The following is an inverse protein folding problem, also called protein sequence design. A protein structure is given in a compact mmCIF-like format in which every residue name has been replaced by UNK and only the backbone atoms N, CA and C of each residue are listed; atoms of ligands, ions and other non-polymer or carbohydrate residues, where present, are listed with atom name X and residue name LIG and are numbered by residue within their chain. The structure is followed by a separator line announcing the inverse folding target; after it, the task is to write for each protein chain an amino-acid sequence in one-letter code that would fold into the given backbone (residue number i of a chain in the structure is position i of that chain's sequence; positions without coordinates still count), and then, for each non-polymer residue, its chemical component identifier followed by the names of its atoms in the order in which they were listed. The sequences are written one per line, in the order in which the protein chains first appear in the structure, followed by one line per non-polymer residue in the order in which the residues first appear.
data_IF_512156406157
#
_entry.id   IF_512156406157
#
_cell.length_a   1.000
_cell.length_b   1.000
_cell.length_c   1.000
_cell.angle_alpha   90.00
_cell.angle_beta   90.00
_cell.angle_gamma   90.00
#
_symmetry.space_group_name_H-M   'P 1'
#
loop_
_entity.id
_entity.type
_entity.pdbx_description
1 polymer ?
#
# COMPACT_ATOMS: atom_id res chain seq x y z
N UNK A 1 -9.06 -8.78 -21.42
CA UNK A 1 -10.10 -8.17 -20.67
C UNK A 1 -9.69 -7.13 -20.16
N UNK A 2 -8.44 -7.25 -19.28
CA UNK A 2 -7.62 -6.57 -18.10
C UNK A 2 -7.81 -4.89 -18.71
N UNK A 3 -6.72 -5.23 -20.16
CA UNK A 3 -6.29 -3.61 -20.79
C UNK A 3 -7.99 -3.09 -21.25
N UNK A 4 -8.66 -3.86 -21.64
CA UNK A 4 -10.03 -3.16 -21.92
C UNK A 4 -10.89 -2.02 -20.65
N UNK A 5 -11.01 -3.26 -20.01
CA UNK A 5 -11.31 -2.83 -18.21
C UNK A 5 -10.99 -0.73 -17.86
N UNK A 6 -9.37 -1.00 -17.71
CA UNK A 6 -8.87 0.21 -17.48
C UNK A 6 -8.82 1.14 -18.93
N UNK A 7 -8.64 0.45 -20.06
CA UNK A 7 -8.77 1.51 -20.95
C UNK A 7 -10.39 2.20 -21.10
N UNK A 8 -11.43 1.77 -20.25
CA UNK A 8 -12.58 2.47 -20.04
C UNK A 8 -12.73 3.43 -18.98
N UNK A 9 -11.19 3.00 -17.66
CA UNK A 9 -11.31 3.87 -16.76
C UNK A 9 -10.91 5.42 -17.19
N UNK A 10 -9.79 5.02 -17.97
CA UNK A 10 -9.10 6.08 -18.40
C UNK A 10 -9.42 7.12 -19.05
N UNK A 11 -10.66 6.41 -19.94
CA UNK A 11 -11.34 7.43 -21.06
C UNK A 11 -12.70 8.13 -20.55
N UNK A 12 -13.19 7.50 -18.98
CA UNK A 12 -13.60 8.61 -18.14
C UNK A 12 -13.04 9.68 -17.85
N UNK A 13 -11.82 9.62 -17.65
CA UNK A 13 -10.95 10.71 -17.17
C UNK A 13 -10.50 11.90 -18.28
N UNK A 14 -10.22 11.34 -19.75
CA UNK A 14 -10.19 12.20 -21.06
C UNK A 14 -11.52 12.80 -21.00
N UNK A 15 -12.21 12.28 -20.81
CA UNK A 15 -13.75 12.88 -21.13
C UNK A 15 -14.41 14.31 -20.18
N UNK A 16 -13.64 14.26 -18.97
CA UNK A 16 -13.70 14.96 -18.29
C UNK A 16 -12.80 15.54 -17.25
N UNK A 17 -11.68 16.07 -18.32
CA UNK A 17 -10.33 16.19 -17.33
C UNK A 17 -10.99 17.60 -16.77
N UNK A 18 -11.56 18.60 -17.46
CA UNK A 18 -11.77 19.87 -16.19
C UNK A 18 -13.27 19.98 -15.95
N UNK A 19 -14.05 19.15 -15.03
CA UNK A 19 -14.74 18.60 -14.78
C UNK A 19 -14.87 17.63 -13.09
N UNK A 20 -13.56 17.70 -12.97
CA UNK A 20 -12.79 17.45 -11.30
C UNK A 20 -11.87 17.95 -10.99
N UNK A 21 -11.47 17.78 -9.76
CA UNK A 21 -10.22 18.46 -8.83
C UNK A 21 -9.38 17.51 -8.52
N UNK A 22 -8.44 17.74 -8.09
CA UNK A 22 -7.06 16.48 -7.52
C UNK A 22 -6.62 17.08 -6.74
N UNK A 23 -6.28 16.21 -5.44
CA UNK A 23 -5.73 16.86 -3.83
C UNK A 23 -4.41 15.96 -3.71
N UNK A 24 -3.53 16.26 -3.90
CA UNK A 24 -2.09 15.14 -3.82
C UNK A 24 -1.77 15.61 -2.29
N UNK A 25 -1.32 14.92 -1.39
CA UNK A 25 -1.20 15.28 -0.04
C UNK A 25 -0.24 14.32 0.53
N UNK A 26 0.77 14.72 0.30
CA UNK A 26 2.47 14.29 1.24
C UNK A 26 2.68 13.91 2.59
N UNK A 27 3.27 13.11 3.32
CA UNK A 27 3.44 12.69 4.65
C UNK A 27 4.35 13.85 4.54
N UNK A 28 4.67 14.49 6.47
CA UNK A 28 5.21 15.66 7.07
C UNK A 28 6.53 15.03 6.94
N UNK A 29 8.19 15.39 6.70
CA UNK A 29 8.98 14.98 6.51
C UNK A 29 9.34 15.06 8.29
N UNK A 30 9.20 16.05 8.90
CA UNK A 30 9.75 16.30 10.49
C UNK A 30 9.07 15.80 11.38
N UNK A 31 8.41 14.84 11.06
CA UNK A 31 7.25 14.04 11.51
C UNK A 31 7.99 13.30 12.90
N UNK A 32 8.59 13.73 14.14
CA UNK A 32 8.62 12.99 15.23
C UNK A 32 9.65 11.34 15.29
N UNK A 33 10.17 11.36 13.92
CA UNK A 33 11.14 9.97 14.09
C UNK A 33 10.11 8.95 13.55
N UNK A 34 8.63 9.15 13.41
CA UNK A 34 7.69 8.35 13.18
C UNK A 34 7.38 8.13 11.36
N UNK A 35 7.21 7.22 10.45
CA UNK A 35 7.16 7.35 9.31
C UNK A 35 5.86 7.61 8.99
N UNK A 36 5.96 9.22 8.90
CA UNK A 36 4.70 10.13 7.76
C UNK A 36 4.47 9.90 6.89
N UNK A 37 4.75 8.92 5.82
CA UNK A 37 4.68 8.62 4.74
C UNK A 37 4.67 9.61 3.70
N UNK A 38 5.84 10.20 4.50
CA UNK A 38 6.88 11.15 3.08
C UNK A 38 7.45 10.49 2.12
N UNK A 39 7.38 10.70 1.08
CA UNK A 39 8.13 10.50 0.12
C UNK A 39 9.24 11.35 -0.58
N UNK A 40 10.06 10.90 -1.06
CA UNK A 40 11.09 11.64 -1.19
C UNK A 40 11.03 12.31 -2.62
N UNK A 41 12.07 13.48 -2.65
CA UNK A 41 11.82 14.79 -3.30
C UNK A 41 11.41 14.37 -4.99
N UNK A 42 12.49 13.48 -5.34
CA UNK A 42 12.37 13.21 -6.52
C UNK A 42 11.08 12.28 -6.70
N UNK A 43 10.52 11.40 -5.79
CA UNK A 43 9.23 10.65 -5.76
C UNK A 43 8.34 11.38 -5.96
N UNK A 44 8.11 12.39 -5.26
CA UNK A 44 6.98 13.47 -5.22
C UNK A 44 6.80 14.40 -6.29
N UNK A 45 8.11 14.98 -6.86
CA UNK A 45 8.41 15.81 -8.35
C UNK A 45 7.42 14.75 -9.14
N UNK A 46 7.75 13.67 -9.64
CA UNK A 46 7.36 12.65 -10.55
C UNK A 46 5.95 12.59 -10.13
N UNK A 47 5.30 12.38 -9.41
CA UNK A 47 3.83 12.02 -8.68
C UNK A 47 3.42 13.42 -8.93
N UNK A 48 3.81 14.45 -9.01
CA UNK A 48 2.85 15.77 -8.74
C UNK A 48 2.95 16.09 -10.39
N UNK A 49 4.19 15.96 -11.22
CA UNK A 49 4.07 16.00 -12.35
C UNK A 49 3.21 15.25 -13.59
N UNK A 50 2.75 13.94 -12.58
CA UNK A 50 1.97 13.16 -13.51
C UNK A 50 0.27 13.35 -13.11
N UNK A 51 0.31 13.92 -11.59
CA UNK A 51 -1.19 14.03 -11.67
C UNK A 51 -1.90 15.54 -12.35
N UNK A 52 -0.78 16.48 -12.04
CA UNK A 52 -1.13 17.69 -13.10
C UNK A 52 -1.15 17.54 -14.31
N UNK A 53 -0.41 16.68 -15.04
CA UNK A 53 -1.41 16.15 -16.08
C UNK A 53 -2.54 15.78 -16.74
N UNK A 54 -3.19 15.03 -15.57
CA UNK A 54 -4.40 14.10 -15.60
C UNK A 54 -5.55 14.91 -15.10
N UNK A 55 -5.51 16.01 -14.61
CA UNK A 55 -6.24 16.78 -13.66
C UNK A 55 -5.86 18.39 -14.01
N UNK A 56 -6.79 19.60 -14.61
CA UNK A 56 -6.77 20.67 -14.56
C UNK A 56 -6.43 21.71 -13.38
N UNK A 57 -7.74 21.25 -12.53
CA UNK A 57 -7.78 21.45 -11.11
C UNK A 57 -6.99 20.57 -10.50
N UNK A 58 -6.20 20.99 -9.96
CA UNK A 58 -4.97 20.19 -9.20
C UNK A 58 -4.16 21.09 -8.28
N UNK A 59 -4.34 20.27 -7.13
CA UNK A 59 -3.71 20.99 -5.92
C UNK A 59 -2.15 20.29 -5.03
N UNK A 60 -1.60 20.33 -4.45
CA UNK A 60 -0.18 19.51 -4.05
C UNK A 60 0.11 20.43 -2.82
N UNK A 61 0.01 19.30 -1.75
CA UNK A 61 0.27 19.43 -0.24
C UNK A 61 1.44 18.71 0.33
N UNK A 62 2.82 19.30 0.53
CA UNK A 62 4.17 18.76 1.09
C UNK A 62 3.63 18.44 3.17
N UNK A 63 2.20 19.14 2.97
CA UNK A 63 1.82 18.70 4.69
C UNK A 63 0.54 18.66 4.74
N UNK A 64 -0.21 17.99 5.75
CA UNK A 64 -1.41 17.59 5.70
C UNK A 64 -2.28 18.90 6.80
N UNK A 65 -1.61 19.17 7.51
CA UNK A 65 -1.92 20.40 8.58
C UNK A 65 -2.34 22.25 7.48
N UNK A 66 -1.11 21.75 6.54
CA UNK A 66 -1.76 22.97 5.72
C UNK A 66 -2.99 22.98 5.19
N UNK A 67 -3.38 21.72 4.15
CA UNK A 67 -4.26 21.01 3.34
C UNK A 67 -5.77 21.52 4.33
N UNK A 68 -5.51 20.91 5.81
CA UNK A 68 -6.64 21.23 6.90
C UNK A 68 -6.92 22.70 6.86
N UNK A 69 -5.78 23.20 7.24
CA UNK A 69 -5.93 24.58 7.25
C UNK A 69 -6.85 25.05 5.83
N UNK A 70 -6.55 24.83 5.27
CA UNK A 70 -6.80 25.30 3.67
C UNK A 70 -8.57 25.46 3.30
N UNK A 71 -9.18 23.99 3.86
CA UNK A 71 -10.19 23.06 4.01
C UNK A 71 -11.14 24.64 4.85
N UNK A 72 -10.36 24.45 6.18
CA UNK A 72 -11.12 25.18 6.79
C UNK A 72 -11.49 26.53 6.86
N UNK A 73 -10.27 27.34 6.09
CA UNK A 73 -10.66 28.60 5.36
C UNK A 73 -11.18 28.93 4.45
N UNK A 74 -11.70 27.74 3.81
CA UNK A 74 -12.20 28.04 2.83
C UNK A 74 -11.44 28.42 1.03
N UNK A 75 -10.06 28.24 1.51
CA UNK A 75 -9.12 28.60 0.29
C UNK A 75 -8.92 27.76 -0.50
N UNK A 76 -10.07 26.55 -0.65
CA UNK A 76 -10.36 25.77 -1.93
C UNK A 76 -11.54 25.88 -2.07
N UNK A 77 -11.75 25.86 -3.50
CA UNK A 77 -13.44 25.69 -4.31
C UNK A 77 -13.29 24.32 -4.02
N UNK A 78 -14.56 23.84 -3.25
CA UNK A 78 -15.49 22.52 -3.28
C UNK A 78 -16.75 22.53 -3.81
N UNK A 79 -17.28 23.38 -4.49
CA UNK A 79 -18.13 23.87 -5.00
C UNK A 79 -18.56 23.30 -6.36
N UNK A 80 -17.62 24.11 -7.02
CA UNK A 80 -17.41 23.71 -8.81
C UNK A 80 -17.71 22.70 -9.59
N UNK A 81 -16.51 21.67 -8.65
CA UNK A 81 -16.57 20.27 -8.93
C UNK A 81 -16.13 19.45 -7.86
N UNK A 82 -16.61 18.07 -8.34
CA UNK A 82 -16.22 16.57 -7.40
C UNK A 82 -14.86 17.10 -7.11
N UNK A 83 -14.47 16.62 -5.97
CA UNK A 83 -13.15 16.77 -5.30
C UNK A 83 -12.37 15.70 -5.15
N UNK A 84 -11.60 15.48 -5.83
CA UNK A 84 -10.57 14.02 -4.97
C UNK A 84 -9.24 14.03 -4.28
N UNK A 85 -9.36 13.03 -3.22
CA UNK A 85 -7.78 13.37 -2.81
C UNK A 85 -7.19 12.01 -2.77
N UNK A 86 -5.95 11.71 -2.86
CA UNK A 86 -4.71 10.71 -2.79
C UNK A 86 -3.87 11.65 -1.51
N UNK A 87 -3.66 10.56 -0.67
CA UNK A 87 -2.78 10.76 0.31
C UNK A 87 -1.67 9.94 1.03
N UNK A 88 -0.80 10.46 0.94
CA UNK A 88 0.33 8.79 1.54
C UNK A 88 0.66 9.98 3.36
N UNK A 89 -0.21 11.04 3.55
CA UNK A 89 0.12 11.04 4.98
C UNK A 89 -0.47 10.68 6.04
N UNK A 90 0.77 10.08 6.94
CA UNK A 90 0.30 9.14 8.35
C UNK A 90 0.49 10.21 9.42
N UNK A 91 -0.54 10.26 10.22
CA UNK A 91 -0.98 11.32 11.16
C UNK A 91 -0.91 10.96 12.77
N UNK A 92 0.13 10.80 13.49
CA UNK A 92 -0.60 10.20 15.05
C UNK A 92 0.68 9.26 14.85
N UNK A 93 0.56 7.94 15.97
CA UNK A 93 1.27 7.47 16.09
C UNK A 93 0.26 6.28 16.33
N UNK A 94 -0.74 6.31 16.11
CA UNK A 94 -1.91 5.22 16.58
C UNK A 94 -2.44 4.21 15.57
N UNK A 95 -3.65 3.33 15.80
CA UNK A 95 -3.43 2.31 14.71
C UNK A 95 -4.52 3.25 13.25
N UNK A 96 -4.97 4.36 13.81
CA UNK A 96 -5.72 5.00 12.82
C UNK A 96 -5.32 6.62 11.47
N UNK A 97 -3.69 6.50 12.51
CA UNK A 97 -3.24 7.21 11.30
C UNK A 97 -3.21 7.49 9.95
N UNK A 98 -3.41 6.70 9.38
CA UNK A 98 -3.53 6.56 7.85
C UNK A 98 -5.42 7.31 7.60
N UNK A 99 -6.24 6.97 8.57
CA UNK A 99 -7.33 7.21 8.29
C UNK A 99 -7.73 8.85 8.17
N UNK A 100 -6.80 9.73 9.47
CA UNK A 100 -7.06 10.95 9.45
C UNK A 100 -7.53 11.72 8.06
N UNK A 101 -6.94 11.59 7.32
CA UNK A 101 -6.94 12.54 5.84
C UNK A 101 -8.39 11.95 5.11
N UNK A 102 -8.10 10.67 5.22
CA UNK A 102 -9.20 10.61 4.25
C UNK A 102 -10.99 10.65 4.71
N UNK A 103 -11.09 10.49 6.38
CA UNK A 103 -12.23 10.57 7.19
C UNK A 103 -12.37 12.57 7.29
N UNK A 104 -10.91 12.99 7.51
CA UNK A 104 -11.19 14.62 7.32
C UNK A 104 -12.01 15.30 6.34
N UNK A 105 -11.38 14.74 5.09
CA UNK A 105 -11.74 15.05 3.92
C UNK A 105 -13.39 14.45 3.40
N UNK A 106 -14.29 13.44 3.83
CA UNK A 106 -15.46 13.27 3.66
C UNK A 106 -16.23 13.94 4.27
N UNK A 107 -15.88 14.70 5.53
CA UNK A 107 -16.85 16.09 5.61
C UNK A 107 -16.80 16.87 5.19
N UNK A 108 -15.95 16.95 4.17
CA UNK A 108 -16.81 17.91 3.11
C UNK A 108 -16.39 17.96 1.71
N UNK A 109 -17.08 16.44 1.64
CA UNK A 109 -17.70 15.76 0.14
C UNK A 109 -16.19 15.76 -0.40
N UNK A 110 -15.34 15.68 0.18
CA UNK A 110 -14.01 15.39 -0.89
C UNK A 110 -14.02 13.58 -0.82
N UNK A 111 -13.79 13.14 -2.12
CA UNK A 111 -13.52 11.78 -2.17
C UNK A 111 -12.37 11.05 -2.56
N UNK A 112 -12.11 9.85 -2.15
CA UNK A 112 -10.79 8.96 -1.71
C UNK A 112 -10.37 8.64 -3.14
N UNK A 113 -9.27 8.92 -3.66
CA UNK A 113 -9.07 7.84 -4.67
C UNK A 113 -8.54 6.19 -4.03
N UNK A 114 -8.23 6.88 -2.91
CA UNK A 114 -7.96 5.42 -1.96
C UNK A 114 -9.24 4.90 -1.15
N UNK A 115 -8.97 3.45 -0.40
CA UNK A 115 -9.67 3.09 0.73
C UNK A 115 -10.07 4.11 1.60
N UNK A 116 -11.36 4.08 2.52
CA UNK A 116 -11.82 4.90 3.23
C UNK A 116 -10.78 4.73 4.48
N UNK A 117 -11.02 5.88 5.46
CA UNK A 117 -10.28 5.66 6.91
C UNK A 117 -10.66 4.23 7.45
N UNK A 118 -11.74 3.34 7.49
CA UNK A 118 -11.73 2.45 7.97
C UNK A 118 -10.64 1.23 7.31
N UNK A 119 -11.15 1.15 5.81
CA UNK A 119 -10.21 -0.27 5.48
C UNK A 119 -8.67 0.79 5.42
N UNK A 120 -8.24 1.52 5.23
CA UNK A 120 -6.70 2.19 5.42
C UNK A 120 -6.31 1.89 6.68
N UNK A 121 -6.83 1.96 8.13
CA UNK A 121 -6.89 1.47 8.77
C UNK A 121 -6.68 -0.03 9.39
N UNK A 122 -7.28 -0.96 8.93
CA UNK A 122 -8.04 -2.18 8.98
C UNK A 122 -6.44 -2.99 8.16
N UNK A 123 -6.37 -2.55 6.57
CA UNK A 123 -5.09 -2.94 6.16
C UNK A 123 -3.98 -2.75 6.71
N UNK A 124 -3.48 -1.58 7.11
CA UNK A 124 -2.02 -1.34 8.02
C UNK A 124 -2.16 -2.24 9.02
N UNK A 125 -3.02 -2.73 9.66
CA UNK A 125 -2.74 -3.28 10.92
C UNK A 125 -2.59 -4.92 10.56
N UNK A 126 -1.68 -5.53 10.28
CA UNK A 126 -0.99 -6.62 9.79
C UNK A 126 -1.62 -7.75 10.61
N UNK A 127 -1.85 -7.94 11.85
CA UNK A 127 -2.25 -9.17 12.56
C UNK A 127 -3.78 -9.11 12.41
N UNK A 128 -4.79 -7.77 11.96
CA UNK A 128 -6.06 -8.00 11.51
C UNK A 128 -6.59 -8.35 10.16
N UNK A 129 -5.63 -7.99 9.22
CA UNK A 129 -5.92 -8.16 8.08
C UNK A 129 -5.25 -9.84 8.10
N UNK A 130 -4.03 -10.33 8.54
CA UNK A 130 -4.55 -11.70 7.89
C UNK A 130 -4.94 -12.55 9.17
N UNK A 131 -6.05 -12.27 10.42
CA UNK A 131 -6.93 -12.88 10.73
C UNK A 131 -8.07 -13.00 9.08
N UNK A 132 -8.32 -12.22 9.00
CA UNK A 132 -9.01 -11.88 7.64
C UNK A 132 -8.52 -12.76 6.22
N UNK A 133 -7.15 -12.46 5.84
CA UNK A 133 -7.03 -13.13 4.75
C UNK A 133 -6.87 -14.87 4.85
N UNK A 134 -6.44 -15.44 5.93
CA UNK A 134 -6.09 -16.69 6.41
C UNK A 134 -7.32 -17.73 5.62
N UNK A 135 -8.74 -16.74 5.15
CA UNK A 135 -9.81 -17.75 4.84
C UNK A 135 -9.30 -18.03 3.35
N UNK A 136 -8.44 -17.34 2.51
CA UNK A 136 -8.21 -17.07 0.98
C UNK A 136 -6.96 -17.79 0.52
N UNK A 137 -6.01 -17.53 1.82
CA UNK A 137 -4.66 -18.06 1.33
C UNK A 137 -3.99 -18.77 2.62
N UNK A 138 -2.72 -19.37 2.39
CA UNK A 138 -1.73 -19.07 3.29
C UNK A 138 -1.26 -18.51 4.13
N UNK A 139 -1.00 -18.04 5.36
CA UNK A 139 -0.36 -16.92 6.22
C UNK A 139 0.86 -17.67 6.96
N UNK A 140 2.01 -16.81 6.69
CA UNK A 140 3.01 -17.87 7.98
C UNK A 140 1.97 -17.89 9.14
N UNK A 141 3.06 -19.03 9.77
CA UNK A 141 2.79 -18.72 11.34
C UNK A 141 3.01 -17.65 11.86
N UNK A 142 2.26 -16.81 12.91
CA UNK A 142 2.76 -15.53 13.11
C UNK A 142 1.63 -15.33 14.64
N UNK A 143 2.34 -14.83 15.64
CA UNK A 143 2.24 -14.77 16.65
C UNK A 143 2.38 -13.05 16.96
N UNK A 144 1.94 -12.40 18.28
CA UNK A 144 1.56 -11.44 18.83
C UNK A 144 2.67 -11.03 19.83
N UNK A 145 3.38 -9.97 20.01
CA UNK A 145 3.92 -9.85 21.01
C UNK A 145 3.49 -8.28 21.38
N UNK A 146 2.39 -8.14 22.57
CA UNK A 146 1.96 -7.03 22.72
C UNK A 146 2.56 -6.54 24.56
N UNK A 147 2.87 -7.78 25.16
CA UNK A 147 3.29 -7.13 26.49
C UNK A 147 4.53 -8.31 26.80
N UNK A 148 4.84 -7.98 28.51
CA UNK A 148 5.85 -9.04 29.11
C UNK A 148 5.25 -10.07 29.40
N UNK A 149 3.77 -10.81 29.04
CA UNK A 149 2.95 -11.48 29.45
C UNK A 149 2.97 -12.76 28.26
N UNK A 150 3.95 -12.54 27.29
CA UNK A 150 3.82 -13.22 26.44
C UNK A 150 4.98 -14.64 26.08
N UNK A 151 4.37 -15.41 25.90
CA UNK A 151 5.55 -16.29 26.19
C UNK A 151 5.91 -17.50 25.17
N UNK A 152 7.18 -17.12 25.54
CA UNK A 152 8.18 -17.09 23.88
C UNK A 152 8.61 -18.86 24.32
N UNK A 153 8.30 -19.51 24.46
CA UNK A 153 8.24 -21.08 24.49
C UNK A 153 7.37 -21.27 23.62
N UNK A 154 6.03 -21.02 23.37
CA UNK A 154 5.53 -21.12 21.77
C UNK A 154 6.31 -21.32 20.83
N UNK A 155 7.42 -20.62 21.11
CA UNK A 155 8.15 -20.22 19.74
C UNK A 155 8.97 -21.31 18.99
N UNK A 156 8.79 -22.31 18.03
CA UNK A 156 9.47 -23.18 17.44
C UNK A 156 11.13 -23.12 17.47
N UNK A 157 11.80 -23.47 17.74
CA UNK A 157 13.09 -23.19 17.63
C UNK A 157 14.09 -24.33 16.70
N UNK A 158 12.89 -24.58 15.89
CA UNK A 158 13.66 -25.36 14.62
C UNK A 158 13.49 -24.35 13.44
N UNK A 159 12.25 -23.56 13.61
CA UNK A 159 12.05 -22.28 12.42
C UNK A 159 12.62 -21.20 12.42
N UNK A 160 13.35 -20.59 11.22
CA UNK A 160 13.71 -19.04 11.25
C UNK A 160 12.35 -18.03 11.35
N UNK A 161 12.35 -17.33 12.22
CA UNK A 161 11.32 -16.30 12.18
C UNK A 161 12.14 -14.63 11.81
N UNK A 162 11.00 -14.26 11.59
CA UNK A 162 11.07 -12.74 10.98
C UNK A 162 10.16 -11.74 11.69
N UNK A 163 10.76 -10.75 12.99
CA UNK A 163 10.02 -9.53 13.13
C UNK A 163 9.66 -8.52 12.67
N UNK A 164 8.53 -7.36 12.94
CA UNK A 164 8.12 -6.60 12.26
C UNK A 164 7.39 -6.00 12.91
N UNK A 165 7.04 -4.51 13.34
CA UNK A 165 6.43 -3.95 13.82
C UNK A 165 4.64 -4.37 12.83
N UNK A 166 3.94 -4.22 13.61
CA UNK A 166 2.35 -4.41 13.32
C UNK A 166 2.07 -3.40 12.52
N UNK A 167 2.37 -2.22 12.73
CA UNK A 167 1.60 -0.79 11.98
C UNK A 167 2.62 -0.58 11.18
N UNK A 168 3.98 -0.67 10.90
CA UNK A 168 4.78 -0.14 9.70
C UNK A 168 4.95 -0.30 8.09
N UNK A 169 5.68 0.20 7.58
CA UNK A 169 5.52 -0.10 6.08
C UNK A 169 6.72 -0.02 5.47
N UNK A 170 7.30 0.06 4.35
CA UNK A 170 8.41 -0.03 4.10
C UNK A 170 9.53 -0.57 4.62
N UNK A 171 9.32 -1.54 5.12
CA UNK A 171 10.21 -2.83 5.90
C UNK A 171 10.90 -2.51 7.11
N UNK A 172 9.90 -1.36 7.59
CA UNK A 172 10.79 -0.36 8.74
C UNK A 172 10.88 -1.23 9.87
N UNK A 173 11.57 -1.70 10.41
CA UNK A 173 11.63 -2.72 11.56
C UNK A 173 11.53 -3.99 11.60
N UNK A 174 11.61 -4.24 9.96
CA UNK A 174 11.31 -5.68 9.86
C UNK A 174 13.48 -6.65 9.89
N UNK A 175 13.19 -7.38 10.43
CA UNK A 175 14.50 -7.82 11.29
C UNK A 175 14.44 -9.48 10.93
N UNK A 176 15.13 -10.38 9.85
CA UNK A 176 15.31 -11.56 9.85
C UNK A 176 16.08 -12.17 11.51
N UNK A 177 15.60 -13.00 12.31
CA UNK A 177 15.90 -13.68 13.67
C UNK A 177 17.05 -14.95 13.13
N UNK A 178 18.38 -14.46 12.99
CA UNK A 178 19.50 -15.71 12.67
C UNK A 178 19.71 -16.67 14.07
N UNK A 179 19.69 -16.14 15.28
CA UNK A 179 19.50 -16.79 16.47
C UNK A 179 18.39 -16.78 17.24
N UNK A 180 18.20 -18.30 17.36
CA UNK A 180 16.42 -17.57 18.26
C UNK A 180 16.90 -17.27 19.74
N UNK A 181 17.98 -17.63 20.45
CA UNK A 181 18.72 -17.27 21.43
C UNK A 181 18.37 -15.23 21.38
N UNK A 182 18.57 -14.76 20.42
CA UNK A 182 18.34 -13.35 20.57
C UNK A 182 16.74 -12.95 20.31
N UNK A 183 16.04 -13.94 19.93
CA UNK A 183 14.59 -13.87 19.16
C UNK A 183 13.76 -12.64 20.38
N UNK A 184 14.01 -13.01 21.83
CA UNK A 184 13.11 -12.63 22.80
C UNK A 184 13.22 -11.02 23.38
N UNK A 185 15.34 -10.84 23.12
CA UNK A 185 15.75 -9.78 22.83
C UNK A 185 15.32 -8.45 21.92
N UNK A 186 15.60 -9.07 20.75
CA UNK A 186 14.99 -8.17 19.46
C UNK A 186 14.01 -7.92 19.36
N UNK A 187 12.63 -8.32 19.95
CA UNK A 187 11.03 -8.42 20.02
C UNK A 187 10.89 -7.45 20.95
N UNK A 188 11.25 -7.94 22.12
CA UNK A 188 11.21 -6.23 23.53
C UNK A 188 11.82 -5.22 23.09
N UNK A 189 13.22 -5.03 22.35
CA UNK A 189 13.84 -4.01 22.08
C UNK A 189 12.99 -3.22 20.65
N UNK A 190 12.58 -3.95 19.83
CA UNK A 190 11.64 -3.76 18.95
C UNK A 190 10.07 -2.94 19.02
N UNK A 191 9.62 -3.54 20.47
CA UNK A 191 8.50 -3.03 20.76
C UNK A 191 8.82 -1.72 21.47
N UNK A 192 9.84 -1.44 22.05
CA UNK A 192 10.28 0.03 22.52
C UNK A 192 10.76 0.75 22.01
N UNK A 193 11.14 0.55 20.54
CA UNK A 193 11.87 1.82 20.01
C UNK A 193 10.13 1.92 18.95
N UNK A 194 9.29 1.12 18.48
CA UNK A 194 8.53 1.76 17.74
C UNK A 194 7.23 1.52 18.38
N UNK A 195 7.17 1.20 19.49
CA UNK A 195 6.07 1.85 20.88
C UNK A 195 4.73 1.12 20.08
N UNK A 196 4.71 -0.40 19.64
CA UNK A 196 3.52 -1.13 19.05
C UNK A 196 3.71 -2.26 19.18
N UNK A 197 2.90 -3.04 19.14
CA UNK A 197 2.52 -4.49 18.98
C UNK A 197 3.55 -5.33 17.83
N UNK A 198 4.37 -6.32 18.21
CA UNK A 198 5.37 -6.87 17.29
C UNK A 198 5.11 -7.95 16.57
N UNK A 199 4.68 -8.60 15.78
CA UNK A 199 4.91 -9.77 14.86
C UNK A 199 6.11 -10.82 14.97
N UNK A 200 5.74 -11.63 15.59
CA UNK A 200 6.75 -13.12 14.79
C UNK A 200 5.81 -13.55 14.19
N UNK A 201 7.16 -13.82 13.26
CA UNK A 201 6.26 -14.52 12.03
C UNK A 201 7.20 -15.34 11.09
N UNK A 202 7.17 -16.68 11.43
CA UNK A 202 7.65 -17.92 10.69
C UNK A 202 8.19 -16.97 9.40
N UNK A 203 9.68 -17.37 8.81
CA UNK A 203 10.32 -16.72 7.53
C UNK A 203 10.08 -17.81 6.64
N UNK A 204 9.60 -17.63 5.59
CA UNK A 204 9.05 -18.95 4.28
C UNK A 204 10.09 -18.04 3.07
N UNK A 205 11.00 -19.41 2.88
CA UNK A 205 12.07 -19.37 1.84
C UNK A 205 11.06 -19.24 0.25
N UNK A 206 11.71 -17.78 -0.25
CA UNK A 206 10.77 -18.23 -1.49
C UNK A 206 11.36 -16.83 -2.54
N UNK A 207 10.18 -16.69 -3.55
CA UNK A 207 10.26 -15.39 -4.41
C UNK A 207 9.50 -14.27 -4.02
N UNK A 208 9.04 -13.36 -3.81
CA UNK A 208 8.14 -11.86 -3.36
C UNK A 208 7.84 -11.70 -4.69
N UNK A 209 6.09 -12.13 -4.67
CA UNK A 209 5.38 -11.34 -5.71
C UNK A 209 4.26 -10.65 -5.02
N UNK A 210 4.46 -9.39 -5.97
CA UNK A 210 3.54 -8.18 -6.04
C UNK A 210 2.67 -7.98 -6.63
N UNK A 211 1.04 -8.24 -6.29
CA UNK A 211 -0.08 -8.45 -7.03
C UNK A 211 -0.50 -6.81 -6.88
N UNK A 212 -0.51 -5.82 -7.87
CA UNK A 212 -1.26 -4.78 -8.07
C UNK A 212 -2.68 -5.00 -8.15
N UNK A 213 -3.40 -4.51 -7.58
CA UNK A 213 -5.08 -4.52 -7.93
C UNK A 213 -5.74 -3.17 -7.81
N UNK A 214 -6.29 -2.89 -8.81
CA UNK A 214 -7.33 -1.61 -9.27
C UNK A 214 -8.77 -2.32 -8.88
N UNK A 215 -9.17 -1.54 -8.16
CA UNK A 215 -10.54 -1.38 -7.62
C UNK A 215 -11.38 0.08 -8.02
N UNK A 216 -12.67 -0.26 -8.98
CA UNK A 216 -13.51 0.57 -9.43
C UNK A 216 -15.06 0.26 -8.41
N UNK A 217 -16.06 1.04 -8.50
CA UNK A 217 -17.54 0.61 -8.29
C UNK A 217 -17.38 -0.52 -8.54
N UNK A 218 -17.61 -0.99 -10.18
CA UNK A 218 -18.29 -2.20 -10.41
C UNK A 218 -17.00 -3.48 -10.70
N UNK A 219 -15.26 -3.11 -10.33
CA UNK A 219 -14.73 -3.97 -10.80
C UNK A 219 -13.45 -4.28 -9.83
N UNK A 220 -13.16 -5.08 -9.71
CA UNK A 220 -11.85 -5.83 -8.85
C UNK A 220 -10.86 -5.99 -10.01
N UNK A 221 -9.52 -5.32 -10.18
CA UNK A 221 -8.79 -5.82 -11.51
C UNK A 221 -7.46 -6.07 -10.71
N UNK A 222 -7.38 -7.31 -11.08
CA UNK A 222 -5.87 -7.69 -10.95
C UNK A 222 -5.13 -7.59 -11.62
N UNK A 223 -4.31 -7.12 -11.72
CA UNK A 223 -2.84 -6.55 -12.53
C UNK A 223 -2.12 -7.81 -13.04
N UNK A 224 -0.70 -8.00 -13.79
CA UNK A 224 0.16 -8.72 -13.91
C UNK A 224 0.95 -8.96 -12.57
N UNK A 225 0.87 -10.46 -12.08
CA UNK A 225 2.07 -10.50 -10.99
C UNK A 225 3.17 -10.07 -11.25
N UNK A 226 3.97 -9.27 -10.49
CA UNK A 226 5.44 -8.74 -10.53
C UNK A 226 6.36 -9.44 -9.77
N UNK A 227 7.28 -10.15 -10.05
CA UNK A 227 8.30 -10.89 -9.23
C UNK A 227 9.13 -9.55 -8.66
N UNK A 228 9.85 -9.63 -7.90
CA UNK A 228 10.95 -8.67 -6.78
C UNK A 228 12.21 -9.56 -6.86
N UNK A 229 12.81 -9.07 -8.11
CA UNK A 229 13.84 -9.10 -8.06
C UNK A 229 15.16 -8.31 -7.17
N UNK A 230 15.53 -9.49 -6.51
CA UNK A 230 16.83 -9.14 -5.52
C UNK A 230 17.86 -10.13 -4.90
N UNK A 231 18.90 -9.75 -4.86
CA UNK A 231 20.12 -10.57 -4.33
C UNK A 231 20.27 -11.22 -2.59
N UNK A 232 18.97 -10.45 -1.75
CA UNK A 232 19.11 -10.76 -0.52
C UNK A 232 18.23 -11.70 -0.31
N UNK A 233 18.12 -12.06 1.01
CA UNK A 233 17.64 -12.77 1.42
C UNK A 233 16.01 -12.21 1.77
N UNK A 234 15.77 -11.34 2.11
CA UNK A 234 14.70 -10.40 2.19
C UNK A 234 14.98 -8.98 2.39
N UNK A 235 13.76 -7.98 1.97
CA UNK A 235 13.71 -6.83 2.00
C UNK A 235 13.74 -6.16 3.24
N UNK A 236 15.10 -5.22 3.43
CA UNK A 236 14.97 -4.72 4.87
C UNK A 236 14.88 -3.09 4.25
N UNK A 237 14.71 -2.51 4.88
CA UNK A 237 14.54 -0.39 5.21
C UNK A 237 15.44 -0.09 4.13
N UNK A 238 16.99 -0.44 4.70
CA UNK A 238 18.58 -0.28 3.73
C UNK A 238 18.10 -0.09 2.12
N UNK A 239 17.58 -1.46 1.65
CA UNK A 239 17.12 -1.88 0.64
C UNK A 239 16.48 -1.41 -0.39
N UNK A 240 15.13 -1.05 0.31
CA UNK A 240 14.52 -0.15 0.08
C UNK A 240 14.71 1.18 -0.23
N UNK A 241 15.27 1.90 0.64
CA UNK A 241 15.83 3.42 0.53
C UNK A 241 16.82 3.43 -0.24
N UNK A 242 17.33 2.33 -0.74
CA UNK A 242 18.87 2.10 -1.84
C UNK A 242 18.45 1.57 -3.07
N UNK A 243 16.99 1.31 -3.66
CA UNK A 243 16.18 1.07 -4.40
C UNK A 243 17.33 -0.16 -5.13
N UNK A 244 18.01 -1.04 -4.21
CA UNK A 244 18.96 -2.36 -4.89
C UNK A 244 18.39 -3.61 -5.34
N UNK A 245 16.84 -3.34 -5.75
CA UNK A 245 16.19 -4.71 -6.21
C UNK A 245 15.47 -3.75 -7.54
N UNK A 246 14.84 -4.81 -8.24
CA UNK A 246 14.04 -4.60 -9.52
C UNK A 246 12.84 -5.39 -9.71
N UNK A 247 12.07 -5.01 -10.52
CA UNK A 247 10.76 -5.43 -10.99
C UNK A 247 10.66 -6.66 -12.41
N UNK A 248 9.81 -7.21 -12.35
CA UNK A 248 9.65 -8.13 -13.68
C UNK A 248 8.69 -8.62 -13.72
N UNK A 249 8.22 -8.91 -14.77
CA UNK A 249 7.24 -9.58 -15.01
C UNK A 249 6.84 -11.04 -14.52
N UNK A 250 5.62 -11.17 -13.43
CA UNK A 250 5.68 -13.09 -13.28
C UNK A 250 4.76 -13.52 -14.46
N UNK A 251 5.53 -14.57 -15.14
CA UNK A 251 4.79 -16.06 -15.91
C UNK A 251 4.54 -17.09 -15.09
N UNK A 252 3.74 -18.14 -15.85
CA UNK A 252 2.91 -19.28 -15.89
C UNK A 252 1.63 -19.42 -15.33
N UNK A 253 1.84 -20.29 -14.67
CA UNK A 253 0.14 -20.81 -14.73
C UNK A 253 -0.60 -20.36 -12.79
N UNK A 254 0.63 -20.22 -12.54
CA UNK A 254 0.52 -19.62 -11.26
C UNK A 254 -0.15 -17.88 -10.75
N UNK A 255 0.25 -17.74 -11.94
CA UNK A 255 -0.74 -15.90 -11.87
C UNK A 255 -1.89 -16.27 -11.96
N UNK A 256 -2.74 -16.85 -12.29
CA UNK A 256 -3.98 -16.58 -12.39
C UNK A 256 -4.72 -16.71 -10.67
N UNK A 257 -4.09 -18.07 -10.22
CA UNK A 257 -4.05 -18.03 -8.91
C UNK A 257 -4.12 -16.95 -7.83
N UNK A 258 -2.89 -16.40 -8.12
CA UNK A 258 -2.05 -15.69 -6.99
C UNK A 258 -3.45 -13.80 -7.77
N UNK A 259 -3.36 -13.62 -9.02
CA UNK A 259 -4.58 -12.54 -9.17
C UNK A 259 -5.94 -12.81 -8.69
N UNK A 260 -6.87 -14.16 -8.79
CA UNK A 260 -7.88 -14.67 -7.94
C UNK A 260 -8.07 -14.03 -6.49
N UNK A 261 -7.07 -14.90 -5.76
CA UNK A 261 -6.72 -14.90 -4.49
C UNK A 261 -6.43 -13.25 -4.13
N UNK A 262 -5.95 -12.28 -4.76
CA UNK A 262 -5.68 -11.51 -4.28
C UNK A 262 -6.92 -10.12 -4.60
N UNK A 263 -7.99 -10.68 -5.58
CA UNK A 263 -9.13 -9.82 -5.72
C UNK A 263 -10.10 -10.65 -5.08
N UNK A 264 -9.82 -11.83 -4.43
CA UNK A 264 -10.87 -12.01 -2.95
C UNK A 264 -10.34 -11.55 -1.74
N UNK A 265 -9.68 -11.37 -1.48
CA UNK A 265 -8.98 -10.40 -0.33
C UNK A 265 -9.25 -9.19 -0.40
N UNK A 266 -9.00 -8.11 -1.68
CA UNK A 266 -9.57 -7.12 -1.90
C UNK A 266 -11.10 -6.93 -1.67
N UNK A 267 -11.85 -7.42 -2.24
CA UNK A 267 -13.16 -7.49 -1.97
C UNK A 267 -13.94 -7.52 -0.85
N UNK A 268 -13.05 -8.92 -0.08
CA UNK A 268 -13.53 -8.85 1.62
C UNK A 268 -13.20 -7.71 2.25
N UNK A 269 -12.05 -7.25 2.26
CA UNK A 269 -11.60 -5.84 3.01
C UNK A 269 -12.28 -4.78 2.33
N UNK A 270 -13.19 -4.90 1.74
CA UNK A 270 -14.15 -3.43 0.76
C UNK A 270 -13.29 -2.75 0.18
N UNK A 271 -12.03 -3.07 -0.02
CA UNK A 271 -10.82 -2.43 -0.49
C UNK A 271 -11.52 -1.22 -1.77
N UNK A 272 -10.40 -0.07 -1.91
CA UNK A 272 -10.82 1.11 -3.26
C UNK A 272 -9.76 1.58 -3.91
N UNK A 273 -9.73 1.63 -5.07
CA UNK A 273 -8.67 2.62 -5.71
C UNK A 273 -7.61 1.56 -6.08
N UNK A 274 -6.55 1.87 -5.99
CA UNK A 274 -5.50 0.78 -5.90
C UNK A 274 -4.79 0.59 -4.37
N UNK A 275 -4.38 -1.00 -4.68
CA UNK A 275 -3.90 -1.61 -3.70
C UNK A 275 -2.86 -2.73 -4.02
N UNK A 276 -2.51 -3.44 -3.12
CA UNK A 276 -1.10 -4.29 -3.61
C UNK A 276 -1.21 -5.15 -2.51
N UNK A 277 -1.05 -6.90 -3.39
CA UNK A 277 -1.02 -7.53 -2.30
C UNK A 277 0.32 -8.27 -2.59
N UNK A 278 0.70 -8.68 -1.53
CA UNK A 278 2.28 -9.23 -1.68
C UNK A 278 2.47 -10.53 -1.23
N UNK A 279 3.12 -11.43 -2.04
CA UNK A 279 2.81 -12.88 -1.60
C UNK A 279 4.55 -13.59 -1.62
N UNK A 280 4.80 -14.34 -0.87
CA UNK A 280 6.05 -15.53 -0.99
C UNK A 280 5.11 -16.60 -2.01
N UNK A 281 6.28 -16.63 -2.99
CA UNK A 281 5.88 -18.01 -3.40
C UNK A 281 7.16 -18.95 -3.52
N UNK A 282 7.08 -20.36 -2.36
CA UNK A 282 8.13 -20.88 -1.98
C UNK A 282 8.22 -21.85 -3.30
N UNK A 283 9.13 -22.59 -3.50
CA UNK A 283 10.03 -23.53 -4.05
C UNK A 283 8.71 -24.84 -4.59
N UNK A 284 7.80 -24.83 -4.12
CA UNK A 284 6.76 -26.15 -4.29
C UNK A 284 5.46 -25.32 -5.06
N UNK A 285 5.93 -23.99 -5.34
CA UNK A 285 4.63 -23.17 -6.21
C UNK A 285 3.55 -23.01 -4.79
N UNK A 286 3.61 -23.10 -3.57
CA UNK A 286 2.73 -22.24 -2.84
C UNK A 286 2.88 -21.18 -2.80
N UNK A 287 2.01 -20.38 -2.19
CA UNK A 287 1.77 -19.02 -1.73
C UNK A 287 1.54 -18.72 -0.79
N UNK A 288 2.34 -17.50 -0.34
CA UNK A 288 1.63 -17.04 1.44
C UNK A 288 1.59 -15.51 1.29
N UNK A 289 0.60 -15.61 1.92
CA UNK A 289 0.53 -13.49 1.99
C UNK A 289 1.39 -12.94 3.33
N UNK A 290 2.20 -11.99 2.60
CA UNK A 290 3.43 -11.59 3.19
C UNK A 290 2.90 -10.27 3.55
N UNK A 291 2.31 -9.10 2.86
CA UNK A 291 1.92 -8.01 3.43
C UNK A 291 0.73 -7.52 2.43
N UNK A 292 0.42 -6.33 2.63
CA UNK A 292 -0.87 -5.84 2.05
C UNK A 292 -0.41 -4.19 1.94
N UNK A 293 -0.48 -3.71 0.83
CA UNK A 293 -0.12 -2.25 0.50
C UNK A 293 -1.35 -1.47 0.01
N UNK A 294 -2.29 -0.47 1.01
CA UNK A 294 -3.37 -0.12 0.98
C UNK A 294 -3.22 1.50 0.06
N UNK A 295 -1.83 1.60 0.06
CA UNK A 295 -1.54 2.53 -0.80
C UNK A 295 0.14 2.40 -1.25
N UNK A 296 0.31 1.62 -2.38
CA UNK A 296 1.39 1.37 -2.89
C UNK A 296 1.79 2.10 -3.40
N UNK A 297 3.66 2.63 -3.50
CA UNK A 297 3.95 3.50 -4.44
C UNK A 297 3.67 3.60 -6.10
N UNK A 298 3.32 4.85 -6.15
CA UNK A 298 2.89 5.22 -7.95
C UNK A 298 3.62 5.63 -8.36
N UNK A 299 4.85 5.70 -8.06
CA UNK A 299 6.64 5.99 -9.30
C UNK A 299 6.88 5.14 -9.75
N UNK A 300 8.01 5.52 -10.46
CA UNK A 300 8.42 4.98 -11.84
C UNK A 300 9.13 3.59 -11.45
N UNK A 301 9.68 3.54 -10.35
CA UNK A 301 10.40 2.79 -9.30
C UNK A 301 9.17 1.82 -8.44
N UNK A 302 8.38 1.49 -9.21
CA UNK A 302 7.08 0.42 -8.25
C UNK A 302 6.41 -0.70 -9.23
N UNK A 303 6.03 -1.52 -8.59
CA UNK A 303 5.68 -2.68 -9.10
C UNK A 303 4.28 -2.61 -10.12
N UNK A 304 3.08 -1.68 -9.12
CA UNK A 304 2.21 -1.00 -9.51
C UNK A 304 2.43 -0.38 -11.16
N UNK A 305 3.70 0.39 -10.97
CA UNK A 305 4.20 1.07 -12.64
C UNK A 305 4.37 0.14 -13.36
N UNK A 306 5.64 -0.78 -13.23
CA UNK A 306 5.58 -1.93 -14.31
C UNK A 306 4.89 -2.58 -14.77
N UNK A 307 3.99 -2.92 -13.65
CA UNK A 307 2.32 -3.57 -14.31
C UNK A 307 1.57 -2.99 -15.29
N UNK A 308 1.35 -1.74 -15.22
CA UNK A 308 0.67 -0.73 -15.99
C UNK A 308 1.51 -0.12 -17.41
N UNK A 309 3.12 -0.49 -17.46
CA UNK A 309 3.84 -0.12 -18.87
C UNK A 309 4.08 -1.86 -19.15
N UNK A 310 3.85 -2.91 -18.97
CA UNK A 310 2.93 -3.86 -19.42
C UNK A 310 1.79 -4.12 -20.32
N UNK A 311 0.94 -3.52 -19.78
CA UNK A 311 -0.54 -3.33 -21.04
C UNK A 311 -0.29 -2.56 -21.40
N UNK A 312 0.40 -0.80 -20.88
CA UNK A 312 0.59 0.36 -21.86
C UNK A 312 1.70 0.84 -22.10
N UNK A 313 2.20 0.34 -23.04
CA UNK A 313 3.72 0.43 -23.26
C UNK A 313 3.63 2.26 -24.27
N UNK A 314 4.57 2.66 -23.35
CA UNK A 314 4.82 4.07 -23.49
C UNK A 314 4.38 4.92 -23.26
N UNK A 315 3.20 4.63 -22.23
CA UNK A 315 2.11 5.90 -21.76
C UNK A 315 2.51 5.92 -20.24
N UNK A 316 2.92 6.78 -19.66
CA UNK A 316 3.85 7.29 -18.46
C UNK A 316 2.31 7.53 -17.68
N UNK A 317 1.05 8.33 -18.04
CA UNK A 317 0.36 8.96 -17.94
C UNK A 317 -1.63 7.04 -17.26
N UNK A 318 -0.71 6.48 -17.70
CA UNK A 318 -1.70 5.33 -17.75
C UNK A 318 -2.44 4.87 -16.16
N UNK A 319 -1.59 4.65 -15.52
CA UNK A 319 -1.57 4.37 -14.13
C UNK A 319 -2.61 5.63 -13.41
N UNK A 320 -2.15 6.00 -13.27
CA UNK A 320 -2.74 7.71 -12.73
C UNK A 320 -4.00 8.60 -13.19
N UNK A 321 -4.27 7.72 -14.59
CA UNK A 321 -5.36 8.20 -15.08
C UNK A 321 -5.92 7.05 -14.78
N UNK A 322 -5.83 5.84 -15.13
CA UNK A 322 -6.58 4.86 -14.16
C UNK A 322 -6.94 5.01 -12.44
N UNK A 323 -6.43 5.17 -11.71
CA UNK A 323 -6.79 5.58 -10.60
C UNK A 323 -7.45 6.77 -10.76
N UNK A 324 -7.46 7.62 -10.95
CA UNK A 324 -8.70 8.80 -10.69
C UNK A 324 -9.79 8.18 -11.77
N UNK A 325 -9.65 7.55 -12.95
CA UNK A 325 -11.41 7.49 -13.58
C UNK A 325 -11.80 5.75 -12.33
N UNK A 326 -11.17 5.29 -11.33
CA UNK A 326 -11.64 4.55 -10.26
C UNK A 326 -12.28 4.97 -9.53
N UNK A 327 -11.90 6.58 -8.85
CA UNK A 327 -12.74 6.99 -7.93
C UNK A 327 -13.49 7.35 -9.23
N UNK A 328 -13.80 8.57 -10.17
CA UNK A 328 -14.72 8.93 -11.29
C UNK A 328 -16.10 8.01 -10.98
N UNK A 329 -15.77 7.02 -11.26
CA UNK A 329 -16.59 5.25 -11.35
C UNK A 329 -17.64 5.42 -10.06
N UNK A 330 -17.26 6.01 -9.14
CA UNK A 330 -17.91 6.10 -7.92
C UNK A 330 -19.00 7.21 -7.75
N UNK A 331 -18.83 8.05 -8.81
CA UNK A 331 -19.89 8.93 -8.69
C UNK A 331 -20.68 8.80 -9.79
N UNK A 332 -20.74 7.67 -10.70
CA UNK A 332 -21.65 7.26 -11.97
C UNK A 332 -22.01 5.92 -11.08
#
# INVERSE_FOLDING_TARGET
MIKKELQFLRNLVKKQVNEYSVIFINGDKDYNGVLSGYLEEYEQKEIDQKLSLVSNNYYFYNNPSTFVGDIILNRIDLNTYPTFIYSTAQIGLDINRRSFIPNFSSLYNIHSLSSGGYQLSLMQNKYHYYQLAKKFCRIPKTYIYRDSSFDFSKIEQSKKWIIKPNLECSARGVKLIKDINELKNEVIVASNIYRQDILIQEYIVGREIEVPILISKNKVIALPPIKVNKNFEYLSQEIIDTEKYSFSILQGKICANLQKTAEEICTNLEARGLCRIDFILDSEENFWLFDIAALPLISTHSSCYVAFRDIFPNDDSALYEAIIGAGLSWLV
#
